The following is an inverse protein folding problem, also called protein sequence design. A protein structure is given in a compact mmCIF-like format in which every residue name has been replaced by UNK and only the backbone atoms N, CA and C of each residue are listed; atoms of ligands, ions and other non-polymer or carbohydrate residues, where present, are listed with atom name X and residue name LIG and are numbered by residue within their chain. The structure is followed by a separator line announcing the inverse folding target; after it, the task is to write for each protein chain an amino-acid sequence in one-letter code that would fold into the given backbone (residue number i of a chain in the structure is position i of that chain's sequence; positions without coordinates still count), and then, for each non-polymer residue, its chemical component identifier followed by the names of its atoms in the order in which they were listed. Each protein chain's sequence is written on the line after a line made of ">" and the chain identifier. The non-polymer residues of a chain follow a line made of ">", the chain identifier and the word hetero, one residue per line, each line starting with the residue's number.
data_IF_637689147484
#
_entry.id   IF_637689147484
#
_cell.length_a   1.000
_cell.length_b   1.000
_cell.length_c   1.000
_cell.angle_alpha   90.00
_cell.angle_beta   90.00
_cell.angle_gamma   90.00
#
_symmetry.space_group_name_H-M   'P 1'
#
loop_
_entity.id
_entity.type
_entity.pdbx_description
1 polymer ?
#
# COMPACT_ATOMS: atom_id res chain seq x y z
N UNK A 1 51.14 -38.66 1.21
CA UNK A 1 50.47 -37.66 -0.04
C UNK A 1 49.40 -36.81 1.28
N UNK A 2 49.84 -35.36 1.35
CA UNK A 2 49.44 -34.14 2.32
C UNK A 2 48.84 -33.58 0.78
N UNK A 3 47.04 -33.13 1.35
CA UNK A 3 46.68 -32.54 0.38
C UNK A 3 46.58 -31.28 0.83
N UNK A 4 47.42 -30.22 0.41
CA UNK A 4 47.32 -28.86 0.36
C UNK A 4 45.86 -28.38 0.23
N UNK A 5 45.70 -27.60 1.64
CA UNK A 5 44.32 -26.70 1.85
C UNK A 5 44.02 -25.49 0.68
N UNK A 6 43.11 -25.13 0.08
CA UNK A 6 43.24 -24.03 -0.62
C UNK A 6 43.45 -22.67 0.27
N UNK A 7 44.38 -21.98 -0.21
CA UNK A 7 44.64 -20.34 0.29
C UNK A 7 43.33 -19.61 -0.01
N UNK A 8 42.81 -19.40 0.92
CA UNK A 8 41.73 -18.73 1.54
C UNK A 8 42.62 -16.59 1.22
N UNK A 9 42.59 -16.39 0.02
CA UNK A 9 42.77 -14.85 -0.49
C UNK A 9 42.22 -13.81 0.40
N UNK A 10 42.76 -12.68 0.98
CA UNK A 10 42.22 -12.09 2.02
C UNK A 10 41.23 -10.90 1.38
N UNK A 11 40.29 -10.92 1.91
CA UNK A 11 38.94 -9.91 1.16
C UNK A 11 39.74 -8.60 1.31
N UNK A 12 39.12 -7.89 0.04
CA UNK A 12 39.99 -6.47 0.03
C UNK A 12 39.77 -5.20 1.55
N UNK A 13 40.44 -4.88 2.12
CA UNK A 13 40.64 -3.98 3.39
C UNK A 13 40.02 -2.33 2.59
N UNK A 14 38.79 -2.46 2.82
CA UNK A 14 37.73 -0.92 3.06
C UNK A 14 38.04 -0.54 4.40
N UNK A 15 39.33 0.36 4.65
CA UNK A 15 39.38 1.17 6.14
C UNK A 15 38.29 1.74 6.92
N UNK A 16 37.15 2.13 5.86
CA UNK A 16 36.08 2.73 6.47
C UNK A 16 34.63 2.15 7.07
N UNK A 17 35.02 0.27 6.70
CA UNK A 17 33.83 -0.30 7.45
C UNK A 17 33.88 -0.38 9.07
N UNK A 18 35.23 -0.72 9.79
CA UNK A 18 34.82 -0.95 11.29
C UNK A 18 34.67 0.00 12.32
N UNK A 19 34.42 0.44 12.01
CA UNK A 19 33.54 2.07 12.75
C UNK A 19 32.57 1.77 13.17
N UNK A 20 31.28 1.12 12.08
CA UNK A 20 30.13 1.14 12.15
C UNK A 20 29.21 -0.31 12.58
N UNK A 21 30.38 -1.21 12.29
CA UNK A 21 29.79 -2.36 12.81
C UNK A 21 29.23 -2.76 14.16
N UNK A 22 29.19 -1.98 15.35
CA UNK A 22 29.08 -1.83 16.60
C UNK A 22 27.38 -1.21 16.46
N UNK A 23 27.32 -0.10 15.75
CA UNK A 23 26.18 1.10 15.56
C UNK A 23 24.57 0.26 15.47
N UNK A 24 23.70 0.55 15.79
CA UNK A 24 21.94 -0.27 15.91
C UNK A 24 21.55 0.67 15.27
N UNK A 25 22.30 2.34 14.79
CA UNK A 25 21.31 3.14 13.58
C UNK A 25 21.63 3.51 12.42
N UNK A 26 20.35 2.75 11.83
CA UNK A 26 20.58 2.58 10.27
C UNK A 26 21.19 4.03 9.47
N UNK A 27 20.74 5.46 10.28
CA UNK A 27 20.97 6.31 9.71
C UNK A 27 22.85 6.55 9.57
N UNK A 28 23.35 6.33 10.35
CA UNK A 28 24.90 6.31 10.22
C UNK A 28 25.13 5.95 8.96
N UNK A 29 24.38 5.50 8.23
CA UNK A 29 24.85 5.25 6.74
C UNK A 29 24.02 5.90 5.73
N UNK A 30 25.37 6.48 4.88
CA UNK A 30 24.90 7.72 3.52
C UNK A 30 23.67 6.94 2.89
N UNK A 31 23.93 5.70 2.24
CA UNK A 31 22.92 5.09 1.46
C UNK A 31 21.45 5.05 2.12
N UNK A 32 21.75 4.47 3.62
CA UNK A 32 20.11 4.43 3.78
C UNK A 32 19.63 5.34 3.70
N UNK A 33 20.38 7.24 4.31
CA UNK A 33 19.79 8.19 4.19
C UNK A 33 19.19 8.86 3.00
N UNK A 34 19.85 8.41 2.06
CA UNK A 34 18.81 8.56 0.43
C UNK A 34 17.98 7.60 0.21
N UNK A 35 18.13 6.62 0.31
CA UNK A 35 16.53 5.21 0.71
C UNK A 35 15.58 5.53 1.25
N UNK A 36 15.81 6.32 2.53
CA UNK A 36 14.95 6.66 3.78
C UNK A 36 14.52 7.72 3.10
N UNK A 37 14.69 8.87 2.34
CA UNK A 37 14.18 10.27 1.67
C UNK A 37 13.43 9.80 0.56
N UNK A 38 14.10 8.92 0.01
CA UNK A 38 13.86 8.52 -1.41
C UNK A 38 12.17 8.66 -0.94
N UNK A 39 12.23 7.67 0.10
CA UNK A 39 11.47 6.63 0.18
C UNK A 39 10.19 7.44 0.41
N UNK A 40 9.90 8.91 1.29
CA UNK A 40 9.92 9.33 2.02
C UNK A 40 8.74 10.23 0.84
N UNK A 41 9.61 10.74 -0.04
CA UNK A 41 8.91 11.82 -1.63
C UNK A 41 8.46 10.86 -1.92
N UNK A 42 8.93 9.63 -2.49
CA UNK A 42 8.07 8.62 -3.46
C UNK A 42 6.04 8.10 -2.50
N UNK A 43 6.78 7.88 -1.34
CA UNK A 43 5.57 7.83 -0.74
C UNK A 43 4.17 9.06 -0.86
N UNK A 44 4.94 10.22 -0.50
CA UNK A 44 4.37 11.50 -0.65
C UNK A 44 3.95 11.84 -1.94
N UNK A 45 4.78 11.10 -3.03
CA UNK A 45 3.86 11.78 -4.49
C UNK A 45 2.69 11.02 -4.85
N UNK A 46 3.33 9.50 -4.49
CA UNK A 46 1.99 8.48 -4.69
C UNK A 46 0.65 8.77 -3.78
N UNK A 47 0.84 9.32 -2.79
CA UNK A 47 0.05 9.64 -1.74
C UNK A 47 -0.99 11.04 -2.06
N UNK A 48 -0.13 11.79 -2.86
CA UNK A 48 -1.23 13.06 -3.72
C UNK A 48 -1.52 12.00 -5.15
N UNK A 49 -0.97 11.81 -5.46
CA UNK A 49 -1.72 10.91 -6.89
C UNK A 49 -3.37 10.21 -6.29
N UNK A 50 -3.34 9.85 -5.01
CA UNK A 50 -4.67 8.38 -4.29
C UNK A 50 -5.83 9.65 -4.40
N UNK A 51 -5.35 10.90 -4.51
CA UNK A 51 -6.69 12.49 -4.12
C UNK A 51 -7.06 13.07 -5.28
N UNK A 52 -5.51 13.86 -6.09
CA UNK A 52 -5.54 14.73 -7.31
C UNK A 52 -6.54 13.73 -8.47
N UNK A 53 -6.24 12.25 -8.63
CA UNK A 53 -7.09 11.40 -9.88
C UNK A 53 -8.00 11.70 -9.47
N UNK A 54 -8.98 10.98 -8.49
CA UNK A 54 -10.61 10.84 -8.61
C UNK A 54 -11.08 12.29 -8.59
N UNK A 55 -10.63 13.44 -8.26
CA UNK A 55 -10.74 15.04 -7.93
C UNK A 55 -10.82 15.69 -9.06
N UNK A 56 -9.49 15.24 -10.37
CA UNK A 56 -9.70 15.07 -11.44
C UNK A 56 -10.77 15.08 -12.62
N UNK A 57 -10.99 13.59 -12.32
CA UNK A 57 -12.27 12.80 -12.89
C UNK A 57 -13.47 13.76 -12.54
N UNK A 58 -13.46 13.87 -11.11
CA UNK A 58 -15.08 14.55 -10.74
C UNK A 58 -15.24 16.07 -11.32
N UNK A 59 -14.02 16.47 -11.76
CA UNK A 59 -14.49 18.17 -11.80
C UNK A 59 -14.57 17.77 -14.02
N UNK A 60 -14.55 16.66 -14.63
CA UNK A 60 -14.91 16.43 -15.73
C UNK A 60 -15.52 15.57 -16.31
N UNK A 61 -16.60 14.98 -15.13
CA UNK A 61 -17.72 14.10 -15.21
C UNK A 61 -19.06 14.92 -14.58
N UNK A 62 -19.82 14.08 -15.43
CA UNK A 62 -21.72 14.70 -14.84
C UNK A 62 -21.69 13.73 -13.53
N UNK A 63 -21.88 14.18 -12.55
CA UNK A 63 -22.86 13.25 -11.59
C UNK A 63 -23.18 11.98 -11.41
N UNK A 64 -23.52 11.57 -12.28
CA UNK A 64 -24.32 10.14 -12.86
C UNK A 64 -23.20 8.97 -13.06
N UNK A 65 -22.38 9.74 -13.39
CA UNK A 65 -21.16 8.94 -14.16
C UNK A 65 -19.87 9.14 -13.58
N UNK A 66 -19.63 10.06 -12.31
CA UNK A 66 -18.29 10.43 -11.50
C UNK A 66 -17.84 8.64 -11.07
N UNK A 67 -18.59 7.91 -10.19
CA UNK A 67 -18.13 6.73 -9.60
C UNK A 67 -17.88 6.01 -10.42
N UNK A 68 -18.86 5.59 -11.26
CA UNK A 68 -17.81 4.23 -12.71
C UNK A 68 -16.87 4.85 -13.15
N UNK A 69 -16.67 6.38 -13.56
CA UNK A 69 -15.40 6.84 -14.22
C UNK A 69 -13.98 6.65 -13.06
N UNK A 70 -14.35 7.55 -11.79
CA UNK A 70 -13.16 6.47 -10.78
C UNK A 70 -13.08 5.32 -10.22
N UNK A 71 -13.88 4.54 -10.70
CA UNK A 71 -13.65 3.13 -10.05
C UNK A 71 -12.50 2.29 -11.47
N UNK A 72 -13.14 2.80 -12.42
CA UNK A 72 -12.62 2.40 -14.04
C UNK A 72 -10.91 2.71 -13.81
N UNK A 73 -11.12 4.03 -13.49
CA UNK A 73 -9.74 4.94 -13.30
C UNK A 73 -8.46 3.91 -12.00
N UNK A 74 -9.22 3.69 -11.67
CA UNK A 74 -8.33 2.40 -10.26
C UNK A 74 -8.82 1.11 -10.50
N UNK A 75 -9.78 0.29 -11.23
CA UNK A 75 -9.69 -0.85 -11.84
C UNK A 75 -8.29 -0.75 -12.86
N UNK A 76 -8.26 0.02 -13.64
CA UNK A 76 -6.93 0.52 -14.94
C UNK A 76 -5.53 0.42 -14.27
N UNK A 77 -5.62 0.89 -13.08
CA UNK A 77 -4.35 1.08 -12.05
C UNK A 77 -4.34 -0.41 -11.38
N UNK A 78 -5.27 -0.51 -10.57
CA UNK A 78 -5.02 -1.70 -9.70
C UNK A 78 -4.94 -3.27 -10.68
N UNK A 79 -5.72 -3.72 -11.62
CA UNK A 79 -5.90 -4.59 -12.37
C UNK A 79 -4.21 -5.15 -12.59
N UNK A 80 -3.84 -4.27 -13.54
CA UNK A 80 -2.48 -4.50 -13.61
C UNK A 80 -1.17 -4.77 -13.52
N UNK A 81 -1.34 -3.73 -11.94
CA UNK A 81 -0.31 -3.80 -10.69
C UNK A 81 -0.55 -5.59 -10.45
N UNK A 82 -1.98 -5.52 -10.24
CA UNK A 82 -2.09 -7.06 -9.56
C UNK A 82 -1.32 -8.32 -10.04
N UNK A 83 -1.48 -7.88 -11.35
CA UNK A 83 -0.95 -8.92 -12.33
C UNK A 83 0.64 -9.34 -12.43
N UNK A 84 1.37 -8.18 -12.55
CA UNK A 84 2.15 -7.59 -12.72
C UNK A 84 3.27 -7.89 -11.54
N UNK A 85 2.46 -7.77 -10.51
CA UNK A 85 3.48 -7.91 -9.10
C UNK A 85 4.22 -9.70 -8.98
N UNK A 86 3.24 -10.56 -9.49
CA UNK A 86 3.69 -11.82 -9.64
C UNK A 86 5.10 -12.10 -10.38
N UNK A 87 5.64 -11.09 -11.50
CA UNK A 87 6.58 -10.93 -12.34
C UNK A 87 7.55 -10.01 -11.37
N UNK A 88 7.18 -9.10 -10.44
CA UNK A 88 7.87 -8.56 -10.28
C UNK A 88 8.86 -8.29 -9.60
N UNK A 89 8.70 -9.52 -8.49
CA UNK A 89 10.20 -10.18 -7.25
C UNK A 89 10.96 -10.63 -8.88
N UNK A 90 10.87 -11.54 -9.87
CA UNK A 90 11.45 -11.94 -10.73
C UNK A 90 12.93 -10.89 -11.82
N UNK A 91 11.75 -9.24 -11.92
CA UNK A 91 12.04 -8.68 -12.61
C UNK A 91 13.29 -7.69 -12.02
N UNK A 92 13.23 -7.77 -10.50
CA UNK A 92 13.73 -7.25 -9.45
C UNK A 92 15.23 -8.01 -9.40
N UNK A 93 15.04 -9.13 -9.72
CA UNK A 93 15.98 -10.38 -9.56
C UNK A 93 17.35 -10.69 -10.53
N UNK A 94 16.57 -9.99 -11.49
CA UNK A 94 17.17 -9.76 -13.05
C UNK A 94 17.89 -8.21 -13.52
N UNK A 95 17.18 -7.36 -12.74
CA UNK A 95 17.69 -5.92 -13.38
C UNK A 95 17.84 -5.52 -12.05
N UNK A 96 18.75 -4.54 -12.20
CA UNK A 96 19.09 -3.50 -10.98
C UNK A 96 18.38 -3.09 -10.59
N UNK A 97 17.96 -3.19 -9.30
CA UNK A 97 17.15 -2.54 -8.24
C UNK A 97 16.85 -1.03 -8.83
N UNK A 98 17.89 -0.69 -8.60
CA UNK A 98 18.01 1.19 -8.29
C UNK A 98 17.93 1.70 -9.72
N UNK A 99 17.91 0.93 -10.84
CA UNK A 99 17.25 1.02 -12.36
C UNK A 99 16.02 1.22 -12.47
N UNK A 100 15.18 0.09 -11.89
CA UNK A 100 13.82 -0.35 -11.36
C UNK A 100 13.32 0.86 -10.80
N UNK A 101 13.87 1.14 -9.92
CA UNK A 101 13.39 2.61 -8.94
C UNK A 101 13.24 3.50 -9.62
N UNK A 102 14.76 4.36 -10.37
CA UNK A 102 14.55 5.59 -11.22
C UNK A 102 13.75 5.38 -12.43
N UNK A 103 13.75 4.39 -13.42
CA UNK A 103 12.77 4.28 -13.73
C UNK A 103 11.45 4.68 -13.62
N UNK A 104 10.88 3.65 -13.04
CA UNK A 104 9.44 3.49 -12.71
C UNK A 104 9.06 4.91 -12.07
N UNK A 105 9.59 5.58 -11.36
CA UNK A 105 9.57 7.58 -10.72
C UNK A 105 9.44 7.98 -11.46
N UNK A 106 10.73 8.31 -12.65
CA UNK A 106 10.85 8.81 -13.80
C UNK A 106 9.50 8.97 -14.70
N UNK A 107 8.58 7.84 -14.89
CA UNK A 107 7.70 7.45 -15.71
C UNK A 107 6.37 7.97 -14.41
N UNK A 108 5.93 7.65 -13.33
CA UNK A 108 5.19 8.04 -13.31
C UNK A 108 5.21 9.87 -12.77
N UNK A 109 6.24 10.40 -12.46
CA UNK A 109 6.40 12.03 -12.42
C UNK A 109 6.23 12.14 -14.19
N UNK A 110 6.85 11.80 -14.93
CA UNK A 110 6.13 11.98 -16.46
C UNK A 110 4.97 12.04 -16.33
N UNK A 111 4.04 11.21 -16.06
CA UNK A 111 2.37 11.01 -15.99
C UNK A 111 2.10 12.44 -15.74
N UNK A 112 2.32 12.22 -14.38
CA UNK A 112 2.14 13.53 -13.37
C UNK A 112 2.05 14.78 -14.16
N UNK A 113 3.25 14.70 -15.18
CA UNK A 113 3.77 16.07 -15.62
C UNK A 113 2.43 16.37 -16.89
N UNK A 114 2.04 15.18 -17.75
CA UNK A 114 0.95 14.90 -18.83
C UNK A 114 -0.17 15.99 -17.74
N UNK A 115 -0.58 15.28 -16.63
CA UNK A 115 -1.81 15.32 -15.84
C UNK A 115 -1.75 17.21 -15.41
N UNK A 116 -0.73 17.47 -15.31
CA UNK A 116 -0.35 19.00 -15.11
C UNK A 116 -0.56 19.79 -16.56
N UNK A 117 -0.06 19.19 -17.41
CA UNK A 117 -0.79 19.89 -19.20
C UNK A 117 -2.48 19.24 -18.93
N UNK A 118 -2.74 18.34 -18.56
CA UNK A 118 -4.48 18.14 -18.98
C UNK A 118 -5.23 18.80 -18.09
N UNK A 119 -4.45 19.13 -16.89
CA UNK A 119 -5.26 19.93 -16.01
C UNK A 119 -5.40 21.65 -16.47
N UNK A 120 -4.22 22.20 -17.03
CA UNK A 120 -3.96 23.59 -17.36
C UNK A 120 -4.95 23.82 -18.44
N UNK A 121 -4.77 22.86 -19.46
CA UNK A 121 -5.96 23.34 -20.81
C UNK A 121 -7.13 22.93 -20.70
N UNK A 122 -8.01 22.93 -19.21
CA UNK A 122 -9.41 22.28 -19.34
C UNK A 122 -9.93 21.72 -20.35
N UNK A 123 -9.01 20.66 -20.80
CA UNK A 123 -9.52 19.00 -21.56
C UNK A 123 -10.60 18.32 -20.44
N UNK A 124 -11.62 17.99 -21.70
CA UNK A 124 -12.63 17.76 -20.96
C UNK A 124 -12.64 16.41 -21.41
N UNK A 125 -11.70 15.53 -21.94
CA UNK A 125 -11.69 14.09 -22.18
C UNK A 125 -10.92 13.63 -21.22
N UNK A 126 -12.05 12.28 -20.91
CA UNK A 126 -10.89 11.31 -19.84
C UNK A 126 -10.44 10.26 -19.80
N UNK A 127 -11.12 9.51 -21.37
CA UNK A 127 -10.00 8.75 -21.85
C UNK A 127 -8.27 8.60 -21.61
N UNK A 128 -7.83 9.50 -21.15
CA UNK A 128 -6.25 9.22 -21.29
C UNK A 128 -5.89 8.94 -19.91
N UNK A 129 -6.33 9.60 -19.00
CA UNK A 129 -6.69 9.01 -17.28
C UNK A 129 -6.95 7.73 -17.13
N UNK A 130 -7.23 6.89 -18.11
CA UNK A 130 -7.91 5.14 -17.82
C UNK A 130 -6.32 4.51 -18.15
N UNK A 131 -5.47 5.15 -19.37
CA UNK A 131 -4.14 4.74 -20.23
C UNK A 131 -3.15 4.79 -19.20
N UNK A 132 -3.32 6.22 -18.52
CA UNK A 132 -2.30 6.70 -17.63
C UNK A 132 -1.90 6.10 -16.28
N UNK A 133 -3.33 5.37 -15.78
CA UNK A 133 -3.64 4.90 -14.73
C UNK A 133 -2.99 3.33 -14.73
N UNK A 134 -3.66 2.91 -16.04
CA UNK A 134 -2.89 1.51 -16.38
C UNK A 134 -1.36 1.42 -16.14
N UNK A 135 -0.50 2.50 -17.03
CA UNK A 135 1.02 2.65 -17.18
C UNK A 135 1.34 2.53 -15.53
N UNK A 136 0.79 3.97 -14.42
CA UNK A 136 1.10 4.52 -13.33
C UNK A 136 1.42 2.89 -12.50
N UNK A 137 0.09 2.47 -12.77
CA UNK A 137 -0.04 0.73 -12.07
C UNK A 137 0.54 -0.59 -12.25
N UNK A 138 1.18 -0.26 -13.75
CA UNK A 138 2.38 -1.47 -14.02
C UNK A 138 3.40 -0.83 -13.47
N UNK A 139 3.76 0.09 -13.36
CA UNK A 139 5.07 0.63 -12.68
C UNK A 139 5.39 0.41 -11.63
N UNK A 140 3.80 0.89 -10.57
CA UNK A 140 3.98 0.44 -9.31
C UNK A 140 4.42 -1.48 -8.93
N UNK A 141 4.12 -2.12 -10.07
CA UNK A 141 4.77 -2.99 -9.32
C UNK A 141 5.48 -4.13 -9.50
N UNK A 142 6.53 -3.14 -9.81
CA UNK A 142 7.96 -3.48 -9.60
C UNK A 142 8.55 -2.44 -8.85
N UNK A 143 8.00 -1.66 -8.58
CA UNK A 143 9.02 -0.57 -7.56
C UNK A 143 8.91 -1.06 -6.08
N UNK A 144 7.50 -1.94 -5.70
CA UNK A 144 7.49 -2.20 -4.14
C UNK A 144 8.90 -3.00 -4.18
N UNK A 145 8.50 -4.74 -4.59
CA UNK A 145 9.59 -5.34 -4.51
C UNK A 145 11.32 -4.70 -4.44
N UNK A 146 11.39 -3.72 -5.43
CA UNK A 146 13.01 -3.44 -5.72
C UNK A 146 13.03 -2.58 -4.62
N UNK A 147 11.74 -1.57 -3.69
CA UNK A 147 12.56 -0.92 -2.77
C UNK A 147 12.56 -1.26 -2.00
N UNK A 148 12.04 -2.37 -1.42
CA UNK A 148 12.08 -3.43 -0.18
C UNK A 148 13.66 -4.21 -0.07
N UNK A 149 13.99 -4.86 -1.27
CA UNK A 149 14.81 -5.40 -1.75
C UNK A 149 16.44 -4.57 -1.50
N UNK A 150 16.02 -3.24 -1.75
CA UNK A 150 17.01 -2.64 -1.87
C UNK A 150 17.79 -2.36 -0.42
N UNK A 151 17.16 -2.09 0.65
CA UNK A 151 17.49 -1.92 2.13
C UNK A 151 18.17 -2.83 2.52
N UNK A 152 18.48 -4.07 2.39
CA UNK A 152 19.06 -4.72 3.06
C UNK A 152 20.40 -5.25 2.61
N UNK A 153 20.32 -4.24 1.47
CA UNK A 153 22.12 -4.45 0.83
C UNK A 153 22.77 -2.96 1.61
N UNK A 154 22.08 -2.13 1.89
CA UNK A 154 22.41 -0.74 2.66
C UNK A 154 22.77 -0.48 3.81
N UNK A 155 22.71 -2.24 4.75
CA UNK A 155 22.66 -1.92 6.27
C UNK A 155 22.77 -3.51 6.40
N UNK A 156 23.79 -3.14 7.77
CA UNK A 156 24.92 -4.34 8.09
C UNK A 156 23.36 -5.22 9.15
N UNK A 157 23.52 -6.37 9.37
CA UNK A 157 22.87 -7.32 10.25
C UNK A 157 22.20 -6.47 11.32
N UNK A 158 23.13 -6.00 12.20
CA UNK A 158 22.84 -5.26 13.55
C UNK A 158 21.57 -3.93 12.85
N UNK A 159 21.48 -3.45 11.93
CA UNK A 159 20.90 -2.66 11.65
C UNK A 159 19.66 -2.31 10.74
N UNK A 160 19.74 -4.13 10.08
CA UNK A 160 18.96 -4.42 9.39
C UNK A 160 16.84 -4.28 10.10
N UNK A 161 16.84 -4.27 10.80
CA UNK A 161 15.38 -4.46 11.76
C UNK A 161 15.33 -2.82 11.93
N UNK A 162 15.84 -2.16 12.97
CA UNK A 162 15.70 -0.72 12.83
C UNK A 162 15.34 0.00 11.55
N UNK A 163 16.36 0.04 10.59
CA UNK A 163 16.08 0.08 9.12
C UNK A 163 14.88 -0.22 8.35
N UNK A 164 13.80 -1.46 8.52
CA UNK A 164 12.93 -1.97 8.25
C UNK A 164 11.65 -1.37 8.73
N UNK A 165 11.84 -1.10 9.96
CA UNK A 165 10.49 -0.07 11.18
C UNK A 165 11.19 0.96 10.46
N UNK A 166 11.70 2.19 10.43
CA UNK A 166 11.56 3.09 10.09
C UNK A 166 11.20 2.86 8.51
N UNK A 167 12.06 2.28 7.70
CA UNK A 167 11.45 3.08 6.40
C UNK A 167 10.21 2.39 5.95
N UNK A 168 9.97 1.40 6.55
CA UNK A 168 8.23 1.03 6.36
C UNK A 168 7.25 2.18 6.63
N UNK A 169 7.54 2.21 8.30
CA UNK A 169 6.79 3.65 9.22
C UNK A 169 6.67 4.91 7.94
N UNK A 170 7.91 4.99 7.80
CA UNK A 170 7.97 6.61 7.10
C UNK A 170 7.45 6.35 5.55
N UNK A 171 7.17 5.64 4.83
CA UNK A 171 6.97 5.56 3.15
C UNK A 171 5.07 5.22 3.59
N UNK A 172 5.18 4.30 4.93
CA UNK A 172 3.71 4.42 4.77
C UNK A 172 3.02 5.43 5.78
N UNK A 173 3.32 6.43 6.37
CA UNK A 173 3.03 7.40 6.66
C UNK A 173 2.64 8.34 5.84
N UNK A 174 3.50 8.28 4.52
CA UNK A 174 3.46 9.37 3.97
C UNK A 174 2.43 8.94 2.64
N UNK A 175 2.61 7.68 2.36
CA UNK A 175 1.46 7.18 1.63
C UNK A 175 -0.17 7.41 1.88
N UNK A 176 0.04 7.20 3.33
CA UNK A 176 -1.66 7.12 3.76
C UNK A 176 -1.96 8.46 4.28
N UNK A 177 -1.33 9.06 4.82
CA UNK A 177 -1.24 10.14 5.79
C UNK A 177 -0.64 11.40 4.50
N UNK A 178 0.72 11.89 5.02
CA UNK A 178 1.13 13.36 4.43
C UNK A 178 0.53 13.42 3.08
N UNK A 179 1.13 12.24 2.52
CA UNK A 179 0.41 12.56 0.52
C UNK A 179 -0.87 13.12 0.66
N UNK A 180 -1.93 12.27 0.63
CA UNK A 180 -3.21 12.10 0.25
C UNK A 180 -3.51 13.46 1.12
N UNK A 181 -3.32 14.25 2.07
CA UNK A 181 -3.47 15.61 2.85
C UNK A 181 -2.86 16.69 2.25
N UNK A 182 -1.83 16.50 1.74
CA UNK A 182 -0.88 17.34 0.93
C UNK A 182 -1.53 17.28 -0.36
N UNK A 183 -2.28 16.50 -1.00
CA UNK A 183 -2.63 16.48 -2.03
C UNK A 183 -4.22 17.14 -2.26
N UNK A 184 -5.06 16.83 -0.81
CA UNK A 184 -6.38 17.66 -0.83
C UNK A 184 -6.06 18.84 -1.02
N UNK A 185 -5.23 19.46 0.16
CA UNK A 185 -4.51 21.14 0.42
C UNK A 185 -4.10 21.55 -0.89
N UNK A 186 -3.36 21.31 -1.40
CA UNK A 186 -3.02 21.69 -2.46
C UNK A 186 -4.16 21.43 -3.99
N UNK A 187 -5.18 21.08 -4.00
CA UNK A 187 -6.20 20.78 -4.87
C UNK A 187 -7.15 21.96 -4.58
N UNK A 188 -7.44 22.23 -3.20
CA UNK A 188 -8.23 23.14 -2.63
C UNK A 188 -7.61 24.46 -2.72
N UNK A 189 -6.43 24.89 -2.44
CA UNK A 189 -6.09 26.02 -2.42
C UNK A 189 -5.32 26.52 -3.90
N UNK A 190 -4.38 26.13 -4.28
CA UNK A 190 -3.72 26.25 -6.00
C UNK A 190 -4.22 26.01 -6.75
N UNK A 191 -5.20 24.63 -6.65
CA UNK A 191 -5.54 23.85 -7.26
C UNK A 191 -4.76 22.50 -7.85
N UNK A 192 -5.77 21.95 -8.71
CA UNK A 192 -5.30 20.51 -9.09
C UNK A 192 -3.88 20.69 -9.93
N UNK A 193 -4.01 21.67 -11.02
CA UNK A 193 -2.54 21.50 -11.46
C UNK A 193 -1.56 21.77 -10.95
N UNK A 194 -1.42 22.68 -9.75
CA UNK A 194 0.18 22.87 -9.01
C UNK A 194 0.02 21.84 -7.94
N UNK A 195 -1.16 20.75 -8.02
CA UNK A 195 -0.77 19.42 -6.71
C UNK A 195 -0.71 18.57 -7.59
N UNK A 196 -0.58 18.36 -9.00
CA UNK A 196 0.25 17.35 -10.22
C UNK A 196 1.44 17.73 -9.97
N UNK A 197 1.18 19.14 -10.19
CA UNK A 197 3.01 20.07 -10.01
C UNK A 197 4.12 19.49 -8.83
N UNK A 198 3.35 19.62 -7.42
CA UNK A 198 3.76 19.00 -6.72
C UNK A 198 4.22 17.52 -6.30
N UNK A 199 3.25 16.51 -6.88
CA UNK A 199 3.49 15.60 -7.40
C UNK A 199 4.80 14.57 -8.49
N UNK A 200 5.15 15.46 -9.08
CA UNK A 200 5.53 15.73 -10.13
C UNK A 200 7.23 16.05 -9.45
N UNK A 201 7.52 16.96 -8.46
CA UNK A 201 8.79 17.25 -7.94
C UNK A 201 8.83 16.19 -6.77
N UNK A 202 8.25 15.76 -5.98
CA UNK A 202 7.76 14.53 -5.34
C UNK A 202 8.52 13.16 -5.86
N UNK A 203 7.91 12.82 -7.08
CA UNK A 203 8.45 11.81 -7.56
C UNK A 203 9.59 11.98 -8.07
N UNK A 204 10.04 13.25 -8.86
CA UNK A 204 11.22 13.27 -9.00
C UNK A 204 12.32 13.28 -8.18
N UNK A 205 12.05 14.37 -7.14
CA UNK A 205 13.11 14.26 -6.14
C UNK A 205 12.84 12.26 -5.86
N UNK A 206 12.58 11.86 -5.50
CA UNK A 206 12.60 10.16 -4.74
C UNK A 206 12.78 9.41 -6.36
N UNK A 207 13.08 9.43 -7.64
CA UNK A 207 14.09 9.00 -9.12
C UNK A 207 15.46 9.19 -8.65
N UNK A 208 15.42 11.26 -8.44
CA UNK A 208 17.37 11.57 -8.40
C UNK A 208 17.84 11.11 -6.98
N UNK A 209 16.96 10.88 -5.79
CA UNK A 209 17.50 10.24 -4.63
C UNK A 209 18.14 8.76 -4.65
N UNK A 210 17.35 8.30 -5.51
CA UNK A 210 17.24 6.82 -5.66
C UNK A 210 18.77 6.73 -6.50
N UNK A 211 19.10 7.39 -7.78
CA UNK A 211 20.35 6.95 -8.64
C UNK A 211 21.27 7.48 -7.95
N UNK A 212 21.78 8.01 -6.82
CA UNK A 212 22.13 8.53 -6.17
C UNK A 212 23.08 7.14 -5.01
N UNK A 213 22.05 6.21 -4.74
CA UNK A 213 22.45 5.01 -4.31
C UNK A 213 23.21 3.88 -4.83
N UNK A 214 24.75 3.48 -4.49
CA UNK A 214 25.47 2.51 -5.57
C UNK A 214 24.43 1.29 -4.83
N UNK A 215 24.59 0.46 -5.62
CA UNK A 215 23.97 -1.01 -5.70
C UNK A 215 24.52 -2.15 -6.23
N UNK A 216 24.73 -3.31 -5.86
CA UNK A 216 25.30 -4.50 -6.50
C UNK A 216 24.51 -4.69 -7.69
N UNK A 217 25.14 -5.33 -8.35
CA UNK A 217 24.69 -6.04 -9.75
C UNK A 217 23.36 -7.64 -9.38
N UNK A 218 22.59 -7.69 -9.53
CA UNK A 218 21.44 -8.43 -9.54
C UNK A 218 22.18 -10.12 -9.49
N UNK A 219 22.20 -10.55 -8.54
CA UNK A 219 22.51 -12.26 -8.94
C UNK A 219 21.17 -12.97 -9.16
N UNK A 220 20.96 -13.74 -10.54
CA UNK A 220 19.70 -14.56 -11.16
C UNK A 220 19.66 -15.48 -10.05
N UNK A 221 18.50 -15.63 -9.81
CA UNK A 221 17.84 -16.57 -8.82
C UNK A 221 17.03 -17.71 -10.04
N UNK A 222 17.45 -18.22 -10.47
CA UNK A 222 17.05 -19.09 -12.02
C UNK A 222 15.14 -19.75 -11.56
N UNK A 223 14.51 -19.24 -10.59
CA UNK A 223 13.40 -19.92 -9.93
C UNK A 223 11.96 -19.45 -11.10
N UNK A 224 11.61 -20.19 -11.23
CA UNK A 224 10.17 -20.20 -11.82
C UNK A 224 9.04 -19.47 -10.65
N UNK A 225 8.10 -18.06 -10.82
CA UNK A 225 7.31 -17.19 -10.29
C UNK A 225 6.10 -18.31 -9.75
N UNK A 226 5.52 -18.75 -11.12
CA UNK A 226 4.24 -18.97 -11.36
C UNK A 226 4.73 -20.72 -10.93
N UNK A 227 5.62 -21.33 -10.49
CA UNK A 227 6.06 -22.67 -10.22
C UNK A 227 6.18 -22.58 -8.61
N UNK A 228 7.01 -21.13 -7.87
CA UNK A 228 6.68 -20.79 -6.44
C UNK A 228 5.27 -20.50 -6.05
N UNK A 229 4.74 -20.18 -6.81
CA UNK A 229 3.28 -19.49 -6.82
C UNK A 229 2.48 -20.67 -7.01
N UNK A 230 2.29 -21.25 -7.38
CA UNK A 230 1.09 -22.99 -7.06
C UNK A 230 1.97 -23.71 -6.06
N UNK A 231 3.14 -23.49 -5.55
CA UNK A 231 3.71 -24.73 -4.69
C UNK A 231 3.22 -23.73 -3.04
N UNK A 232 3.08 -23.06 -3.30
CA UNK A 232 2.75 -21.77 -1.88
C UNK A 232 1.27 -22.17 -2.05
N UNK A 233 0.40 -21.94 -3.01
CA UNK A 233 -1.00 -22.20 -2.69
C UNK A 233 -1.44 -23.56 -2.88
N UNK A 234 -0.93 -24.68 -2.99
CA UNK A 234 -0.84 -26.48 -2.54
C UNK A 234 -0.61 -26.02 -1.14
N UNK A 235 0.38 -25.66 -0.86
CA UNK A 235 1.18 -25.20 0.99
C UNK A 235 -0.44 -24.99 1.83
N UNK A 236 -0.35 -23.75 1.51
CA UNK A 236 -1.42 -23.16 1.96
C UNK A 236 -2.80 -23.30 2.30
N UNK A 237 -3.46 -24.35 1.12
CA UNK A 237 -4.60 -25.12 0.95
C UNK A 237 -4.94 -26.56 1.61
N UNK A 238 -3.66 -26.92 1.88
CA UNK A 238 -3.15 -27.88 2.76
C UNK A 238 -3.47 -27.24 4.67
N UNK A 239 -3.35 -25.84 4.71
CA UNK A 239 -2.92 -25.48 5.66
C UNK A 239 -4.06 -24.33 6.39
N UNK A 240 -5.29 -25.18 7.17
CA UNK A 240 -6.63 -24.31 7.09
C UNK A 240 -6.65 -22.94 8.07
N UNK A 241 -5.44 -22.43 9.22
CA UNK A 241 -5.33 -21.13 9.10
C UNK A 241 -4.80 -20.63 8.59
N UNK A 242 -3.70 -20.71 7.56
CA UNK A 242 -3.48 -20.07 6.46
C UNK A 242 -3.92 -19.39 5.70
N UNK A 243 -4.85 -20.08 4.95
CA UNK A 243 -6.10 -20.02 4.00
C UNK A 243 -7.18 -19.67 4.81
N UNK A 244 -7.82 -19.41 6.30
CA UNK A 244 -8.22 -19.03 6.65
C UNK A 244 -7.81 -17.27 6.79
N UNK A 245 -6.85 -17.06 6.71
CA UNK A 245 -5.73 -15.49 7.04
C UNK A 245 -5.81 -15.13 5.78
N UNK A 246 -5.51 -15.70 5.03
CA UNK A 246 -5.76 -15.19 3.30
C UNK A 246 -6.93 -14.85 2.66
N UNK A 247 -7.66 -15.66 3.10
CA UNK A 247 -9.42 -15.27 3.19
C UNK A 247 -9.94 -14.33 3.42
N UNK A 248 -9.80 -14.35 4.97
CA UNK A 248 -9.45 -12.57 5.54
C UNK A 248 -8.74 -11.66 5.20
N UNK A 249 -7.79 -11.94 4.39
CA UNK A 249 -7.32 -10.91 3.60
C UNK A 249 -7.64 -10.27 2.73
N UNK A 250 -8.91 -10.48 1.54
CA UNK A 250 -9.75 -10.11 0.79
C UNK A 250 -10.83 -9.41 1.09
N UNK A 251 -10.88 -9.22 2.30
CA UNK A 251 -12.40 -8.37 2.72
C UNK A 251 -11.90 -6.82 3.24
N UNK A 252 -10.52 -6.54 3.12
CA UNK A 252 -9.94 -4.83 3.34
C UNK A 252 -10.13 -4.80 1.75
N UNK A 253 -9.72 -5.15 0.98
CA UNK A 253 -9.52 -4.65 -0.09
C UNK A 253 -10.94 -4.56 -1.16
N UNK A 254 -11.84 -5.37 -0.85
CA UNK A 254 -13.06 -5.40 -1.20
C UNK A 254 -14.05 -4.40 -0.70
N UNK A 255 -14.26 -4.69 0.46
CA UNK A 255 -15.47 -4.07 1.34
C UNK A 255 -15.26 -2.82 1.96
N UNK A 256 -13.45 -2.32 1.88
CA UNK A 256 -13.11 -1.24 2.69
C UNK A 256 -12.21 -0.09 2.01
N UNK A 257 -11.57 -0.92 1.76
CA UNK A 257 -10.25 0.22 0.68
C UNK A 257 -11.03 0.32 -0.75
N UNK A 258 -11.70 -0.46 -1.33
CA UNK A 258 -11.88 -0.15 -2.87
C UNK A 258 -13.10 0.56 -2.67
N UNK A 259 -14.57 0.56 -1.81
CA UNK A 259 -15.14 1.38 -1.58
C UNK A 259 -14.82 2.93 -1.26
N UNK A 260 -13.92 3.04 -0.42
CA UNK A 260 -13.84 4.33 0.62
C UNK A 260 -12.67 4.63 -0.84
N UNK A 261 -12.06 4.51 -1.35
CA UNK A 261 -11.27 4.98 -3.01
C UNK A 261 -11.95 5.60 -3.38
N UNK A 262 -13.49 4.52 -4.18
CA UNK A 262 -14.09 5.86 -5.40
C UNK A 262 -15.41 6.58 -4.14
N UNK A 263 -15.81 6.25 -3.14
CA UNK A 263 -16.28 7.09 -2.30
C UNK A 263 -16.09 8.41 -1.34
N UNK A 264 -15.09 8.91 -0.83
CA UNK A 264 -14.38 9.31 -0.86
C UNK A 264 -14.69 10.63 -1.12
N UNK A 265 -14.08 10.94 -2.44
CA UNK A 265 -14.24 11.94 -3.21
C UNK A 265 -16.18 12.42 -2.99
N UNK A 266 -16.68 11.54 -3.42
CA UNK A 266 -18.33 11.99 -3.75
C UNK A 266 -18.38 12.27 -2.00
N UNK A 267 -18.79 11.65 -1.07
CA UNK A 267 -19.24 11.90 0.12
C UNK A 267 -18.64 12.87 0.36
N UNK A 268 -17.08 13.55 0.34
CA UNK A 268 -17.01 14.85 1.03
C UNK A 268 -17.24 16.28 -0.15
N UNK A 269 -17.16 15.98 -1.34
CA UNK A 269 -17.93 16.99 -2.03
C UNK A 269 -19.45 16.87 -2.73
N UNK A 270 -20.01 15.59 -2.61
CA UNK A 270 -21.17 15.93 -3.16
C UNK A 270 -22.03 15.64 -2.45
N UNK A 271 -22.00 15.33 -0.84
CA UNK A 271 -22.58 14.47 -0.31
C UNK A 271 -22.75 16.21 1.45
N UNK A 272 -21.39 15.72 1.30
CA UNK A 272 -21.34 17.19 2.62
C UNK A 272 -20.79 18.57 1.99
N UNK A 273 -21.03 18.52 0.46
CA UNK A 273 -20.54 20.01 -0.13
C UNK A 273 -19.54 20.53 0.50
N UNK A 274 -18.28 19.90 0.91
CA UNK A 274 -17.03 20.19 1.32
C UNK A 274 -16.10 20.74 0.48
N UNK A 275 -14.73 21.44 0.60
CA UNK A 275 -13.66 21.24 0.11
C UNK A 275 -12.88 20.47 0.09
N UNK A 276 -12.19 20.44 -1.17
CA UNK A 276 -11.02 18.84 -1.65
C UNK A 276 -10.22 19.12 -0.80
N UNK A 277 -9.74 19.95 -0.06
CA UNK A 277 -8.66 19.50 1.46
C UNK A 277 -9.38 17.99 1.69
N UNK A 278 -10.79 17.80 2.04
CA UNK A 278 -11.31 17.13 2.86
C UNK A 278 -11.20 15.89 2.87
N UNK A 279 -11.15 15.64 1.25
CA UNK A 279 -10.94 14.59 1.01
C UNK A 279 -9.42 13.72 1.16
N UNK A 280 -8.22 15.00 1.22
CA UNK A 280 -6.92 14.27 1.66
C UNK A 280 -7.13 14.33 3.87
N UNK A 281 -8.11 14.70 4.04
CA UNK A 281 -8.17 14.79 5.06
C UNK A 281 -8.75 13.39 5.66
N UNK A 282 -9.55 13.24 5.11
CA UNK A 282 -10.37 11.82 5.39
C UNK A 282 -9.15 10.22 5.05
N UNK A 283 -8.40 10.78 4.19
CA UNK A 283 -7.60 9.72 3.87
C UNK A 283 -6.47 9.66 5.33
N UNK A 284 -6.27 11.11 5.71
CA UNK A 284 -4.77 11.41 6.98
C UNK A 284 -5.64 10.89 8.19
N UNK A 285 -6.86 10.90 8.08
CA UNK A 285 -7.72 10.57 9.47
C UNK A 285 -7.54 8.81 9.26
N UNK A 286 -7.79 8.20 8.42
CA UNK A 286 -7.71 6.48 8.34
C UNK A 286 -6.22 6.15 8.36
N UNK A 287 -5.27 7.18 7.98
CA UNK A 287 -4.19 6.97 7.83
C UNK A 287 -3.23 7.13 9.21
N UNK A 288 -3.81 7.96 10.06
CA UNK A 288 -3.22 8.54 11.43
C UNK A 288 -3.80 7.33 12.15
N UNK A 289 -5.13 6.61 12.35
CA UNK A 289 -5.28 6.09 12.95
C UNK A 289 -5.02 4.43 12.93
N UNK A 290 -4.14 3.88 11.61
CA UNK A 290 -3.71 3.29 11.61
C UNK A 290 -2.37 2.97 11.53
N UNK A 291 -1.82 4.23 11.84
CA UNK A 291 -0.61 4.35 12.43
C UNK A 291 -0.44 4.11 13.90
N UNK A 292 -1.45 4.83 14.75
CA UNK A 292 -1.47 5.49 15.86
C UNK A 292 -1.97 3.76 16.48
N UNK A 293 -2.88 3.15 15.93
CA UNK A 293 -3.39 1.68 16.35
C UNK A 293 -2.33 0.78 16.11
N UNK A 294 -1.34 0.76 15.07
CA UNK A 294 0.20 0.33 15.24
C UNK A 294 1.32 0.25 16.47
N UNK A 295 0.74 1.30 16.76
CA UNK A 295 1.93 1.73 18.03
C UNK A 295 1.37 1.60 18.71
N UNK A 296 0.04 1.37 19.12
CA UNK A 296 -0.39 0.30 20.38
C UNK A 296 -0.80 -0.89 20.27
N UNK A 297 -0.44 -1.16 19.01
CA UNK A 297 -0.78 -3.04 19.25
C UNK A 297 0.65 -3.45 19.61
N UNK A 298 1.97 -2.91 19.14
CA UNK A 298 3.47 -2.77 19.34
C UNK A 298 3.93 -2.68 21.26
N UNK A 299 2.67 -1.82 21.93
CA UNK A 299 3.24 -1.45 23.19
C UNK A 299 2.25 -2.83 24.00
N UNK A 300 0.88 -3.46 23.25
CA UNK A 300 0.61 -4.44 24.36
C UNK A 300 0.84 -5.61 23.69
N UNK A 301 0.65 -6.24 25.18
CA UNK A 301 1.05 -7.63 25.11
C UNK A 301 -0.33 -8.70 24.63
N UNK A 302 -0.70 -8.77 23.83
CA UNK A 302 -2.24 -9.36 23.89
C UNK A 302 -2.31 -10.53 23.62
N UNK A 303 -3.00 -11.65 24.05
CA UNK A 303 -3.07 -12.67 23.89
C UNK A 303 -4.15 -12.96 22.77
N UNK A 304 -4.47 -13.89 22.30
CA UNK A 304 -5.60 -14.84 21.75
C UNK A 304 -5.51 -13.54 20.03
N UNK A 305 -4.46 -13.94 19.39
CA UNK A 305 -4.52 -12.40 18.30
C UNK A 305 -4.85 -13.33 17.15
N UNK A 306 -5.01 -14.64 16.96
CA UNK A 306 -5.81 -14.94 15.90
C UNK A 306 -7.22 -14.81 16.04
N UNK A 307 -7.83 -14.54 17.57
CA UNK A 307 -9.58 -13.89 17.75
C UNK A 307 -9.48 -12.45 17.37
N UNK A 308 -8.71 -11.69 17.87
CA UNK A 308 -8.54 -10.48 17.31
C UNK A 308 -8.57 -9.79 16.02
N UNK A 309 -7.87 -11.17 14.88
CA UNK A 309 -7.38 -10.70 13.72
C UNK A 309 -9.12 -10.56 13.22
N UNK A 310 -9.93 -11.68 13.62
CA UNK A 310 -11.51 -11.74 12.92
C UNK A 310 -12.04 -10.75 13.52
N UNK A 311 -12.23 -10.34 15.07
CA UNK A 311 -12.58 -9.64 15.48
C UNK A 311 -12.39 -8.12 14.95
N UNK A 312 -11.23 -7.65 14.10
CA UNK A 312 -10.72 -6.38 14.01
C UNK A 312 -11.87 -6.12 12.19
N UNK A 313 -12.05 -7.27 11.61
CA UNK A 313 -13.08 -7.54 10.13
C UNK A 313 -14.31 -6.84 10.58
N UNK A 314 -14.96 -7.29 12.05
CA UNK A 314 -15.80 -6.85 12.43
C UNK A 314 -16.13 -5.10 12.76
N UNK A 315 -15.02 -4.62 13.71
CA UNK A 315 -14.59 -3.78 13.93
C UNK A 315 -14.37 -2.50 13.25
N UNK A 316 -13.45 -3.14 12.12
CA UNK A 316 -13.11 -1.99 10.71
C UNK A 316 -14.86 -2.08 10.23
N UNK A 317 -15.41 -2.82 10.31
CA UNK A 317 -16.76 -2.79 9.43
C UNK A 317 -17.72 -2.15 10.61
N UNK A 318 -17.92 -2.30 11.60
CA UNK A 318 -18.89 -1.32 12.29
C UNK A 318 -18.14 0.08 12.34
N UNK A 319 -17.07 0.85 12.25
CA UNK A 319 -16.97 2.08 12.70
C UNK A 319 -16.71 2.60 10.97
N UNK A 320 -16.89 1.82 9.83
CA UNK A 320 -17.09 2.05 8.86
C UNK A 320 -18.64 2.01 8.58
N UNK A 321 -19.15 1.63 8.92
CA UNK A 321 -20.89 2.22 9.45
C UNK A 321 -21.17 3.54 10.06
N UNK A 322 -20.61 3.65 11.04
CA UNK A 322 -20.42 4.99 11.33
C UNK A 322 -20.06 6.22 10.32
N UNK A 323 -18.90 5.62 9.31
CA UNK A 323 -18.28 6.72 9.04
C UNK A 323 -19.72 6.94 7.33
N UNK A 324 -19.98 5.89 7.11
CA UNK A 324 -21.44 5.93 6.16
C UNK A 324 -22.36 6.66 6.55
N UNK A 325 -22.86 6.35 8.42
CA UNK A 325 -24.21 7.18 8.63
C UNK A 325 -23.82 8.23 9.35
N UNK A 326 -22.51 8.80 8.79
CA UNK A 326 -22.19 10.32 9.78
C UNK A 326 -22.98 11.45 8.92
N UNK A 327 -23.51 12.97 9.64
CA UNK A 327 -23.69 13.57 9.67
C UNK A 327 -23.50 14.69 8.83
N UNK A 328 -22.12 14.44 9.72
CA UNK A 328 -20.90 16.20 9.17
C UNK A 328 -19.70 15.39 9.33
N UNK A 329 -18.76 15.89 8.92
CA UNK A 329 -17.57 15.89 8.64
C UNK A 329 -16.74 15.42 9.42
N UNK A 330 -16.51 15.92 10.78
CA UNK A 330 -15.60 16.46 11.74
C UNK A 330 -16.04 14.64 12.99
N UNK A 331 -17.81 14.23 12.24
CA UNK A 331 -18.05 12.62 13.10
C UNK A 331 -17.62 11.45 12.10
N UNK A 332 -17.67 11.91 11.03
CA UNK A 332 -17.10 11.01 9.34
C UNK A 332 -15.39 10.52 9.70
N UNK A 333 -14.42 11.98 9.90
CA UNK A 333 -12.92 11.69 10.30
C UNK A 333 -13.03 11.19 11.15
N UNK A 334 -13.34 11.22 12.54
CA UNK A 334 -13.86 10.43 13.80
C UNK A 334 -13.83 8.89 13.68
N UNK A 335 -15.00 8.82 12.90
CA UNK A 335 -15.22 7.56 12.52
C UNK A 335 -13.80 6.61 11.49
N UNK A 336 -13.54 7.21 11.00
CA UNK A 336 -12.28 6.87 9.74
C UNK A 336 -10.79 7.02 10.84
N UNK A 337 -10.92 7.21 11.78
CA UNK A 337 -9.31 7.61 12.79
C UNK A 337 -10.06 6.25 13.46
N UNK A 338 -10.84 6.32 14.33
CA UNK A 338 -11.25 4.80 15.13
C UNK A 338 -11.54 3.39 14.48
N UNK A 339 -11.83 3.51 13.34
CA UNK A 339 -11.98 2.49 12.19
C UNK A 339 -10.30 1.87 11.84
N UNK A 340 -9.40 3.36 11.50
CA UNK A 340 -7.92 3.01 10.93
C UNK A 340 -7.38 2.09 12.34
N UNK A 341 -7.79 2.43 13.85
CA UNK A 341 -7.24 1.50 14.81
C UNK A 341 -7.72 0.66 14.93
N UNK A 342 -8.97 0.05 15.03
CA UNK A 342 -9.41 -1.29 15.26
C UNK A 342 -9.75 -2.03 14.54
N UNK A 343 -9.49 -1.20 12.92
CA UNK A 343 -10.11 -2.48 11.85
C UNK A 343 -8.36 -2.66 11.18
N UNK A 344 -7.98 -1.71 10.07
CA UNK A 344 -6.74 -2.28 9.72
C UNK A 344 -5.07 -1.96 10.50
N UNK A 345 -5.19 -1.65 11.64
CA UNK A 345 -4.31 -1.70 12.02
C UNK A 345 -4.16 -3.21 13.29
N UNK A 346 -5.08 -3.48 13.54
CA UNK A 346 -5.08 -4.69 14.28
C UNK A 346 -5.11 -5.63 13.05
N UNK A 347 -5.81 -5.44 12.02
CA UNK A 347 -5.60 -7.12 10.89
C UNK A 347 -4.49 -7.00 10.19
N UNK A 348 -3.43 -5.97 9.73
CA UNK A 348 -1.62 -5.97 9.56
C UNK A 348 -1.40 -6.40 10.38
N UNK A 349 -1.08 -6.03 11.49
CA UNK A 349 -0.26 -6.25 12.01
C UNK A 349 -0.30 -7.82 12.91
N UNK A 350 -1.29 -8.45 12.83
CA UNK A 350 -1.73 -9.77 13.56
C UNK A 350 -1.98 -10.64 12.36
N UNK A 351 -2.16 -10.48 10.88
CA UNK A 351 -2.31 -11.19 9.95
C UNK A 351 -0.93 -11.41 9.59
N UNK A 352 -0.06 -10.55 9.68
CA UNK A 352 1.71 -11.03 9.09
C UNK A 352 2.53 -11.62 10.14
N UNK A 353 1.96 -11.41 11.66
CA UNK A 353 2.72 -11.69 12.45
C UNK A 353 1.64 -13.47 12.52
N UNK A 354 1.17 -13.65 12.77
CA UNK A 354 0.44 -14.99 12.40
C UNK A 354 0.98 -15.96 11.37
N UNK A 355 1.30 -15.07 10.55
CA UNK A 355 1.50 -16.00 8.80
C UNK A 355 2.66 -16.13 9.25
N UNK A 356 3.63 -15.46 9.22
CA UNK A 356 5.24 -15.76 9.90
C UNK A 356 5.60 -17.13 10.95
N UNK A 357 4.48 -17.13 11.61
CA UNK A 357 4.66 -17.89 13.13
C UNK A 357 4.16 -19.26 12.45
N UNK A 358 3.51 -19.25 11.64
CA UNK A 358 2.61 -20.42 10.99
C UNK A 358 2.97 -21.00 10.26
N UNK A 359 4.68 -20.39 9.28
CA UNK A 359 4.65 -20.71 8.17
C UNK A 359 6.15 -21.23 8.35
N UNK A 360 6.13 -22.63 7.86
CA UNK A 360 7.50 -23.05 7.32
C UNK A 360 8.77 -22.04 6.68
N UNK A 361 10.07 -21.94 7.48
CA UNK A 361 11.01 -20.91 6.85
C UNK A 361 10.96 -20.76 4.88
N UNK A 362 11.52 -21.98 4.69
CA UNK A 362 11.50 -22.61 3.49
C UNK A 362 10.37 -21.70 2.66
N UNK A 363 9.06 -21.46 3.10
CA UNK A 363 7.33 -21.39 2.31
C UNK A 363 7.53 -20.14 2.76
N UNK A 364 7.92 -19.22 3.61
CA UNK A 364 7.62 -17.94 4.18
C UNK A 364 7.35 -17.10 2.86
N UNK A 365 8.60 -16.68 2.07
CA UNK A 365 8.79 -16.14 0.61
C UNK A 365 7.11 -15.89 -0.26
N UNK A 366 6.77 -17.24 0.21
CA UNK A 366 5.52 -17.75 -0.94
C UNK A 366 4.43 -17.48 -0.30
N UNK A 367 4.06 -17.72 0.92
CA UNK A 367 3.09 -17.06 1.25
C UNK A 367 2.57 -15.69 1.76
N UNK A 368 3.67 -15.26 2.10
CA UNK A 368 3.32 -13.47 1.97
C UNK A 368 3.26 -12.70 0.79
N UNK A 369 3.84 -13.54 -0.27
CA UNK A 369 3.66 -12.82 -1.87
C UNK A 369 1.77 -13.53 -1.74
N UNK A 370 1.33 -14.04 -1.45
CA UNK A 370 -0.09 -14.71 -1.44
C UNK A 370 -0.62 -14.08 -0.41
N UNK A 371 -0.38 -13.35 0.72
CA UNK A 371 -0.76 -12.35 1.36
C UNK A 371 -1.25 -10.83 0.70
N UNK A 372 -0.06 -10.63 0.36
CA UNK A 372 -0.04 -9.29 -0.40
C UNK A 372 -0.56 -9.36 -2.03
N UNK A 373 -0.58 -10.45 -2.51
CA UNK A 373 -2.13 -10.69 -3.41
C UNK A 373 -3.42 -11.24 -3.04
N UNK A 374 -3.52 -11.49 -2.14
CA UNK A 374 -5.09 -11.40 -1.60
C UNK A 374 -6.01 -10.32 -1.87
N UNK A 375 -4.91 -9.31 -0.77
CA UNK A 375 -5.52 -8.18 -0.71
C UNK A 375 -5.50 -7.22 -1.67
N UNK A 376 -4.25 -6.99 -2.57
CA UNK A 376 -4.04 -6.06 -3.93
C UNK A 376 -5.07 -6.76 -4.98
N UNK A 377 -5.40 -8.18 -5.57
CA UNK A 377 -5.95 -8.28 -6.36
C UNK A 377 -7.46 -8.19 -5.88
N UNK A 378 -7.80 -8.47 -4.77
CA UNK A 378 -9.70 -8.10 -4.31
C UNK A 378 -9.93 -6.86 -4.64
N UNK A 379 -9.02 -5.42 -4.74
CA UNK A 379 -9.33 -4.26 -4.57
C UNK A 379 -10.05 -3.75 -5.93
N UNK A 380 -9.47 -4.52 -6.74
CA UNK A 380 -10.48 -4.12 -8.33
C UNK A 380 -11.61 -4.52 -8.31
N UNK A 381 -12.19 -5.38 -7.87
CA UNK A 381 -13.42 -6.13 -7.14
C UNK A 381 -14.25 -5.39 -6.79
N UNK A 382 -13.54 -4.70 -5.15
CA UNK A 382 -13.91 -3.91 -4.37
C UNK A 382 -14.93 -2.36 -5.41
N UNK A 383 -13.81 -1.85 -6.24
CA UNK A 383 -14.24 -0.64 -7.38
C UNK A 383 -15.23 -1.12 -8.05
N UNK A 384 -14.83 -2.25 -8.71
CA UNK A 384 -15.79 -2.71 -9.83
C UNK A 384 -17.42 -2.42 -8.93
N UNK A 385 -17.65 -2.84 -7.92
CA UNK A 385 -18.67 -3.43 -6.99
C UNK A 385 -19.61 -2.05 -6.35
N UNK A 386 -18.14 -1.37 -6.24
CA UNK A 386 -18.85 -0.19 -5.79
C UNK A 386 -19.29 0.88 -6.63
N UNK A 387 -18.79 1.08 -7.94
CA UNK A 387 -19.26 2.03 -9.11
C UNK A 387 -20.99 1.08 -9.00
N UNK A 388 -21.28 -0.03 -9.08
CA UNK A 388 -22.99 -0.46 -9.27
C UNK A 388 -23.74 0.03 -7.83
N UNK A 389 -22.68 -0.23 -6.90
CA UNK A 389 -23.78 -0.01 -5.61
C UNK A 389 -23.95 1.46 -5.46
N UNK A 390 -22.76 2.35 -5.91
CA UNK A 390 -22.87 4.00 -6.13
C UNK A 390 -24.07 4.10 -6.74
N UNK A 391 -24.39 3.92 -8.15
CA UNK A 391 -25.18 4.22 -9.40
C UNK A 391 -26.74 3.54 -8.69
N UNK A 392 -26.67 2.60 -7.72
CA UNK A 392 -28.04 2.03 -7.29
C UNK A 392 -28.91 2.80 -6.04
N UNK A 393 -27.51 2.98 -5.04
CA UNK A 393 -27.83 3.67 -3.39
C UNK A 393 -27.40 4.98 -3.33
N UNK A 394 -26.31 5.41 -4.25
CA UNK A 394 -25.84 6.84 -3.44
C UNK A 394 -24.41 6.23 -2.79
N UNK A 395 -23.58 7.17 -2.49
CA UNK A 395 -22.11 6.80 -2.53
C UNK A 395 -22.36 6.54 -0.82
N UNK A 396 -23.20 7.28 0.41
CA UNK A 396 -23.34 6.61 1.79
C UNK A 396 -23.82 5.36 2.05
N UNK A 397 -25.14 5.18 1.30
CA UNK A 397 -25.52 3.72 1.88
C UNK A 397 -24.54 2.70 1.16
N UNK A 398 -23.63 2.88 0.21
CA UNK A 398 -22.52 2.24 -0.60
C UNK A 398 -21.76 1.62 0.48
N UNK A 399 -21.58 2.73 1.28
CA UNK A 399 -20.36 2.58 2.32
C UNK A 399 -21.41 1.62 3.62
N UNK A 400 -22.58 2.20 3.76
CA UNK A 400 -22.93 1.34 4.57
C UNK A 400 -23.12 -0.28 4.63
N UNK A 401 -23.59 -0.47 3.54
CA UNK A 401 -23.87 -1.63 2.68
C UNK A 401 -22.92 -2.65 2.83
N UNK A 402 -21.71 -1.91 2.38
CA UNK A 402 -20.49 -2.64 2.61
C UNK A 402 -19.62 -2.98 3.85
N UNK A 403 -19.62 -1.97 4.62
CA UNK A 403 -19.59 -2.28 6.27
C UNK A 403 -20.73 -3.10 6.90
N UNK A 404 -21.64 -3.32 6.75
CA UNK A 404 -22.52 -4.55 6.85
C UNK A 404 -22.06 -6.04 6.37
N UNK A 405 -21.50 -5.95 5.21
CA UNK A 405 -21.17 -7.34 4.84
C UNK A 405 -19.94 -7.63 5.68
N UNK A 406 -19.11 -6.58 5.52
CA UNK A 406 -18.01 -7.02 6.66
C UNK A 406 -18.27 -7.26 8.12
N UNK A 407 -19.37 -6.66 8.66
CA UNK A 407 -19.40 -7.19 10.06
C UNK A 407 -20.04 -8.27 10.05
N UNK A 408 -20.85 -8.84 9.07
CA UNK A 408 -21.26 -10.09 9.15
C UNK A 408 -20.17 -11.06 8.90
N UNK A 409 -19.15 -10.95 8.10
CA UNK A 409 -18.08 -11.68 7.55
C UNK A 409 -17.25 -11.94 8.83
N UNK A 410 -17.11 -10.55 9.78
CA UNK A 410 -15.97 -10.69 10.61
C UNK A 410 -16.75 -11.73 12.24
N UNK A 411 -18.59 -11.44 11.84
CA UNK A 411 -19.20 -12.17 13.16
C UNK A 411 -18.89 -13.93 12.75
N UNK A 412 -19.05 -13.69 11.47
CA UNK A 412 -19.10 -15.27 10.78
C UNK A 412 -17.69 -16.37 11.13
N UNK A 413 -16.94 -15.00 10.88
CA UNK A 413 -15.17 -15.53 11.17
C UNK A 413 -15.41 -16.03 12.40
N UNK A 414 -15.83 -15.15 13.59
CA UNK A 414 -15.15 -15.07 14.73
C UNK A 414 -16.21 -16.78 15.04
N UNK A 415 -17.11 -16.53 14.75
CA UNK A 415 -18.08 -18.06 14.95
C UNK A 415 -17.58 -19.13 14.86
N UNK A 416 -17.01 -19.04 13.17
CA UNK A 416 -16.47 -20.96 12.34
C UNK A 416 -15.57 -20.76 12.09
N UNK A 417 -14.87 -20.02 12.05
CA UNK A 417 -12.90 -19.88 11.55
C UNK A 417 -12.06 -20.20 12.76
N UNK A 418 -12.36 -21.62 13.47
CA UNK A 418 -11.85 -22.01 14.97
C UNK A 418 -10.18 -22.23 14.29
N UNK A 419 -9.97 -22.60 13.14
CA UNK A 419 -8.61 -22.79 13.07
C UNK A 419 -7.36 -21.52 13.09
N UNK A 420 -8.18 -20.00 12.95
CA UNK A 420 -7.84 -18.70 13.32
C UNK A 420 -7.78 -18.25 14.12
N UNK A 421 -8.87 -18.43 15.18
CA UNK A 421 -9.57 -18.06 16.05
C UNK A 421 -8.81 -18.72 17.18
N UNK A 422 -8.17 -19.81 17.23
CA UNK A 422 -7.53 -20.57 18.23
C UNK A 422 -6.29 -20.04 18.12
N UNK A 423 -5.59 -19.67 17.37
CA UNK A 423 -4.18 -19.36 17.62
C UNK A 423 -4.12 -18.18 18.22
N UNK A 424 -2.69 -18.39 19.37
CA UNK A 424 -2.44 -17.58 20.27
C UNK A 424 -2.30 -15.92 20.36
#
# INVERSE_FOLDING_TARGET
>A
MTEAMPEVLPAPATGASNVLEGSRNPFAVLGFRFWFLASVFAGSGVGIQSVTVPLFIRDRVSEGHRAPAIALALICQTLPGASLTLFGGVVADRIERRRILVRTYLVAAAISLIYVALSGADVSVIWPVFILSAIVGSAGAFTNPARQSMMPQLLSQSQLQNGAIFGTMAFMATLQFLGPSMGGVLADGPGLTFAFGAEVAMLGAAALLFSLIATDAPVPTGKSVFRDLLEGLKYVNTNRPLLGILALGTVPGMLLIGPFQVTVVLIVNDVFHESDKFVGFFWGSLGGGIVIGSILMSMLRLRRRGFLLCSSVFLGGFFWMFYGLAPNVPLAMLAMFVAGIFGPAIFINFAVALLQENTERNMMGRVMSLYGLSFVASTPIGHAQTALQVWLWGPQSTVVVSAVIALGIGIVAMLFLKPVTRLP
#
